data_IF_414675152847
#
_entry.id   IF_414675152847
#
_cell.length_a   1.000
_cell.length_b   1.000
_cell.length_c   1.000
_cell.angle_alpha   90.00
_cell.angle_beta   90.00
_cell.angle_gamma   90.00
#
_symmetry.space_group_name_H-M   'P 1'
#
loop_
_entity.id
_entity.type
_entity.pdbx_description
1 polymer ?
#
# COMPACT_ATOMS: atom_id res chain seq x y z
N UNK A 1 19.07 3.80 -43.69
CA UNK A 1 18.31 2.87 -42.51
C UNK A 1 17.11 3.01 -42.49
N UNK A 2 16.62 3.74 -41.58
CA UNK A 2 15.08 4.16 -41.09
C UNK A 2 14.49 3.74 -42.12
N UNK A 3 14.62 3.72 -43.79
CA UNK A 3 13.38 4.00 -44.36
C UNK A 3 13.82 2.71 -45.53
N UNK A 4 15.13 1.74 -44.98
CA UNK A 4 15.14 0.23 -45.59
C UNK A 4 14.40 -0.57 -45.38
N UNK A 5 13.73 -1.39 -46.47
CA UNK A 5 12.71 -2.17 -46.81
C UNK A 5 12.72 -3.19 -45.57
N UNK A 6 14.19 -4.11 -45.40
CA UNK A 6 14.22 -4.95 -44.88
C UNK A 6 14.59 -5.01 -43.70
N UNK A 7 14.81 -3.52 -42.83
CA UNK A 7 14.45 -2.97 -41.48
C UNK A 7 12.93 -2.84 -41.05
N UNK A 8 12.25 -2.23 -42.33
CA UNK A 8 10.94 -1.99 -42.00
C UNK A 8 10.43 -3.57 -41.36
N UNK A 9 10.74 -4.28 -42.72
CA UNK A 9 10.05 -5.95 -42.26
C UNK A 9 10.12 -6.84 -41.09
N UNK A 10 11.63 -6.58 -40.76
CA UNK A 10 12.16 -7.04 -39.66
C UNK A 10 11.61 -6.05 -38.45
N UNK A 11 11.66 -4.84 -38.72
CA UNK A 11 11.25 -4.54 -37.23
C UNK A 11 8.88 -4.93 -37.08
N UNK A 12 8.32 -5.25 -38.57
CA UNK A 12 7.26 -5.38 -38.32
C UNK A 12 7.10 -6.62 -37.57
N UNK A 13 7.44 -7.94 -38.05
CA UNK A 13 7.91 -9.10 -37.33
C UNK A 13 8.44 -9.31 -35.92
N UNK A 14 8.71 -8.21 -35.38
CA UNK A 14 9.46 -8.42 -34.06
C UNK A 14 8.91 -8.04 -33.08
N UNK A 15 8.03 -6.36 -33.86
CA UNK A 15 7.17 -5.61 -32.77
C UNK A 15 6.21 -6.53 -32.24
N UNK A 16 5.77 -7.37 -32.54
CA UNK A 16 4.29 -8.25 -31.79
C UNK A 16 4.83 -8.81 -30.73
N UNK A 17 5.80 -9.59 -30.83
CA UNK A 17 6.86 -9.87 -29.77
C UNK A 17 7.13 -9.36 -28.53
N UNK A 18 7.94 -8.36 -28.87
CA UNK A 18 8.25 -6.97 -28.05
C UNK A 18 7.22 -6.73 -27.52
N UNK A 19 5.98 -6.36 -28.16
CA UNK A 19 4.90 -5.86 -27.22
C UNK A 19 4.33 -6.38 -26.10
N UNK A 20 4.05 -8.42 -26.64
CA UNK A 20 3.86 -9.19 -25.72
C UNK A 20 4.91 -9.37 -24.13
N UNK A 21 6.22 -9.00 -24.97
CA UNK A 21 7.24 -9.67 -23.93
C UNK A 21 6.94 -8.27 -22.68
N UNK A 22 7.01 -6.85 -23.62
CA UNK A 22 6.36 -5.50 -22.22
C UNK A 22 4.91 -5.83 -21.89
N UNK A 23 4.25 -6.49 -22.25
CA UNK A 23 3.12 -6.95 -21.28
C UNK A 23 3.57 -7.85 -20.26
N UNK A 24 3.66 -8.80 -20.56
CA UNK A 24 4.19 -9.75 -19.31
C UNK A 24 5.20 -9.30 -18.45
N UNK A 25 6.01 -8.24 -18.63
CA UNK A 25 7.13 -7.14 -17.70
C UNK A 25 5.95 -6.23 -16.77
N UNK A 26 4.52 -6.19 -16.88
CA UNK A 26 3.94 -5.06 -16.06
C UNK A 26 3.84 -5.88 -14.58
N UNK A 27 3.85 -7.50 -14.95
CA UNK A 27 3.67 -8.14 -13.56
C UNK A 27 4.54 -8.35 -12.38
N UNK A 28 5.88 -7.65 -13.47
CA UNK A 28 6.87 -7.63 -12.31
C UNK A 28 7.30 -6.23 -11.79
N UNK A 29 6.50 -5.29 -11.88
CA UNK A 29 6.14 -3.97 -11.85
C UNK A 29 4.83 -3.81 -10.63
N UNK A 30 4.60 -5.01 -9.89
CA UNK A 30 3.40 -4.99 -9.20
C UNK A 30 2.94 -4.36 -8.29
N UNK A 31 4.33 -3.49 -7.06
CA UNK A 31 4.61 -2.34 -6.53
C UNK A 31 4.55 -0.68 -7.01
N UNK A 32 4.45 -0.85 -8.57
CA UNK A 32 4.40 0.70 -9.36
C UNK A 32 2.93 0.86 -9.44
N UNK A 33 2.22 -0.88 -9.55
CA UNK A 33 0.32 -0.76 -10.11
C UNK A 33 -0.06 -0.92 -8.97
N UNK A 34 0.12 -1.00 -8.07
CA UNK A 34 -0.88 -1.12 -6.69
C UNK A 34 -2.18 -1.08 -6.92
N UNK A 35 -3.03 0.20 -7.45
CA UNK A 35 -3.98 0.82 -7.77
C UNK A 35 -4.70 -0.35 -9.14
N UNK A 36 -4.22 -1.23 -9.60
CA UNK A 36 -4.17 -1.78 -10.99
C UNK A 36 -4.85 -3.41 -9.83
N UNK A 37 -4.04 -4.08 -8.88
CA UNK A 37 -4.24 -4.92 -8.67
C UNK A 37 -5.45 -5.51 -7.94
N UNK A 38 -5.97 -6.78 -7.84
CA UNK A 38 -7.39 -7.43 -7.73
C UNK A 38 -7.15 -7.59 -5.91
N UNK A 39 -7.78 -7.67 -5.63
CA UNK A 39 -8.03 -8.22 -4.10
C UNK A 39 -7.07 -9.34 -3.63
N UNK A 40 -6.74 -10.41 -4.11
CA UNK A 40 -5.75 -11.32 -4.12
C UNK A 40 -4.27 -11.32 -4.35
N UNK A 41 -3.86 -10.45 -5.58
CA UNK A 41 -2.57 -9.96 -5.88
C UNK A 41 -2.24 -9.04 -4.31
N UNK A 42 -3.37 -8.49 -3.92
CA UNK A 42 -3.07 -7.53 -3.11
C UNK A 42 -2.54 -8.09 -1.44
N UNK A 43 -3.16 -9.42 -1.09
CA UNK A 43 -3.32 -9.96 -0.04
C UNK A 43 -1.95 -10.51 0.00
N UNK A 44 -1.75 -11.29 -0.91
CA UNK A 44 -0.09 -11.86 -1.23
C UNK A 44 0.99 -10.81 -1.00
N UNK A 45 0.75 -10.19 -2.32
CA UNK A 45 1.87 -8.71 -1.43
C UNK A 45 1.99 -8.25 -0.10
N UNK A 46 1.31 -8.20 0.52
CA UNK A 46 0.98 -7.71 1.55
C UNK A 46 1.32 -8.55 2.89
N UNK A 47 1.63 -9.89 2.49
CA UNK A 47 1.97 -10.93 3.05
C UNK A 47 3.65 -10.61 2.40
N UNK A 48 3.97 -10.79 1.30
CA UNK A 48 5.23 -10.64 0.88
C UNK A 48 6.07 -9.15 1.20
N UNK A 49 5.47 -8.21 1.51
CA UNK A 49 6.23 -7.10 2.42
C UNK A 49 6.15 -7.70 3.85
N UNK A 50 5.42 -7.92 4.41
CA UNK A 50 5.39 -8.38 5.84
C UNK A 50 4.31 -7.53 6.40
N UNK A 51 3.45 -7.05 5.93
CA UNK A 51 2.71 -6.18 6.92
C UNK A 51 1.62 -6.77 7.94
N UNK A 52 2.30 -6.51 9.11
CA UNK A 52 1.77 -7.10 10.40
C UNK A 52 0.45 -6.92 10.85
N UNK A 53 -0.05 -5.58 10.23
CA UNK A 53 -1.36 -4.83 10.18
C UNK A 53 -2.17 -4.80 9.55
N UNK A 54 -1.80 -5.33 8.35
CA UNK A 54 -2.84 -5.99 7.31
C UNK A 54 -3.95 -6.63 7.43
N UNK A 55 -5.14 -6.65 7.39
CA UNK A 55 -6.45 -7.27 7.51
C UNK A 55 -6.95 -7.22 5.38
N UNK A 56 -7.36 -8.57 5.78
CA UNK A 56 -7.85 -9.67 4.50
C UNK A 56 -8.87 -9.03 4.16
N UNK A 57 -9.93 -8.48 5.45
CA UNK A 57 -11.40 -8.12 5.07
C UNK A 57 -11.71 -6.90 5.11
N UNK A 58 -10.47 -6.15 4.69
CA UNK A 58 -10.22 -4.73 4.79
C UNK A 58 -11.09 -3.90 3.32
N UNK A 59 -11.31 -2.63 3.43
CA UNK A 59 -11.90 -2.58 1.62
C UNK A 59 -11.03 -2.49 1.10
N UNK A 60 -10.77 -2.57 -0.45
CA UNK A 60 -9.29 -2.51 -1.14
C UNK A 60 -9.10 -0.82 -1.64
N UNK A 61 -9.63 -0.19 -1.30
CA UNK A 61 -8.41 1.23 -1.37
C UNK A 61 -8.14 1.45 0.21
N UNK A 62 -8.55 0.75 1.59
CA UNK A 62 -7.70 0.29 2.65
C UNK A 62 -6.26 -0.49 2.11
N UNK A 63 -6.81 -1.79 1.60
CA UNK A 63 -5.44 -2.61 1.42
C UNK A 63 -4.38 -1.44 0.48
N UNK A 64 -5.34 -1.09 -0.42
CA UNK A 64 -3.98 -0.46 -1.52
C UNK A 64 -2.93 1.00 -0.68
N UNK A 65 -3.86 1.00 0.39
CA UNK A 65 -3.26 2.50 1.12
C UNK A 65 -2.12 1.61 2.43
N UNK A 66 -2.19 0.78 3.10
CA UNK A 66 -1.45 -0.06 3.77
C UNK A 66 -0.29 -0.22 3.21
N UNK A 67 -0.75 -0.76 2.08
CA UNK A 67 1.06 -1.57 1.07
C UNK A 67 1.85 -0.51 0.46
N UNK A 68 1.27 1.03 0.09
CA UNK A 68 1.94 2.20 -0.30
C UNK A 68 2.83 2.56 0.71
N UNK A 69 1.64 2.62 1.98
CA UNK A 69 2.51 2.77 3.57
C UNK A 69 3.16 2.54 4.36
N UNK A 70 3.25 0.71 4.17
CA UNK A 70 4.22 0.13 4.64
C UNK A 70 5.86 -0.02 4.91
N UNK A 71 6.02 0.44 3.47
CA UNK A 71 7.69 1.58 3.74
C UNK A 71 7.97 2.09 4.86
N UNK A 72 6.94 3.22 4.32
CA UNK A 72 6.97 4.21 5.37
C UNK A 72 6.68 4.18 6.34
N UNK A 73 6.03 3.12 7.17
CA UNK A 73 5.15 2.56 8.27
C UNK A 73 6.79 1.92 9.28
N UNK A 74 7.29 0.88 8.47
CA UNK A 74 8.51 0.17 8.40
C UNK A 74 9.70 1.28 9.47
N UNK A 75 9.83 2.73 8.46
CA UNK A 75 11.20 3.17 8.53
C UNK A 75 10.57 4.06 9.67
N UNK A 76 9.77 4.46 10.32
CA UNK A 76 9.29 5.07 11.77
C UNK A 76 8.69 4.30 12.53
N UNK A 77 9.11 2.86 12.31
CA UNK A 77 8.53 2.22 13.60
C UNK A 77 9.15 1.96 15.49
N UNK A 78 7.96 2.11 15.94
CA UNK A 78 7.99 2.37 17.34
C UNK A 78 7.92 4.14 17.73
N UNK A 79 7.56 5.29 16.63
CA UNK A 79 7.17 6.45 17.21
C UNK A 79 6.02 6.71 16.81
N UNK A 80 4.80 7.50 17.32
CA UNK A 80 3.90 7.82 17.24
C UNK A 80 3.21 8.10 15.71
N UNK A 81 4.15 8.61 14.92
CA UNK A 81 3.87 8.69 13.85
C UNK A 81 3.41 7.58 13.08
N UNK A 82 4.60 6.43 12.99
CA UNK A 82 3.99 4.76 12.60
C UNK A 82 2.25 4.71 13.10
N UNK A 83 2.23 4.57 14.18
CA UNK A 83 0.91 4.47 14.89
C UNK A 83 -0.04 5.48 14.02
N UNK A 84 0.01 6.64 13.99
CA UNK A 84 -0.93 7.41 13.04
C UNK A 84 -1.05 7.49 11.69
N UNK A 85 0.13 7.13 10.84
CA UNK A 85 -0.18 6.58 9.61
C UNK A 85 -1.06 5.45 9.60
N UNK A 86 -0.49 4.32 9.98
CA UNK A 86 -1.50 3.25 10.06
C UNK A 86 -3.37 3.30 11.15
N UNK A 87 -3.45 4.60 11.23
CA UNK A 87 -4.66 4.99 11.84
C UNK A 87 -5.49 5.38 10.53
N UNK A 88 -4.69 6.63 9.53
CA UNK A 88 -4.95 6.79 8.73
C UNK A 88 -5.45 6.07 7.70
N UNK A 89 -4.24 5.22 7.61
CA UNK A 89 -4.42 4.41 6.22
C UNK A 89 -6.20 3.53 6.67
N UNK A 90 -6.42 3.57 7.97
CA UNK A 90 -8.31 2.49 7.62
C UNK A 90 -9.04 3.51 8.15
N UNK A 91 -8.88 4.68 8.82
CA UNK A 91 -10.33 5.72 9.35
C UNK A 91 -10.01 6.99 8.72
N UNK A 92 -9.14 7.27 8.32
CA UNK A 92 -8.84 8.68 7.22
C UNK A 92 -8.45 10.09 8.29
N UNK A 93 -8.54 9.60 9.89
CA UNK A 93 -8.21 10.31 10.45
C UNK A 93 -7.93 9.72 11.88
N UNK A 94 -6.77 10.40 12.29
CA UNK A 94 -5.93 9.63 13.91
C UNK A 94 -4.83 10.71 14.72
N UNK A 95 -5.33 11.11 15.57
CA UNK A 95 -3.90 11.82 16.03
C UNK A 95 -3.89 10.94 17.45
N UNK A 96 -2.28 10.64 17.81
CA UNK A 96 -1.79 10.14 18.52
C UNK A 96 -1.57 11.29 19.80
N UNK A 97 -2.09 10.92 20.85
CA UNK A 97 -1.81 11.95 21.92
C UNK A 97 -1.27 11.24 22.98
N UNK A 98 0.22 11.73 23.49
CA UNK A 98 0.65 10.56 24.33
C UNK A 98 0.44 11.13 26.15
N UNK A 99 0.97 10.32 27.14
CA UNK A 99 -0.19 10.55 28.79
C UNK A 99 0.48 12.09 28.90
N UNK A 100 1.57 12.29 29.00
CA UNK A 100 1.89 13.33 28.92
C UNK A 100 1.65 14.92 29.30
N UNK A 101 1.25 14.53 27.45
CA UNK A 101 -0.07 15.66 27.01
C UNK A 101 -1.42 15.66 27.58
N UNK A 102 -1.72 14.97 27.83
CA UNK A 102 -3.56 14.66 28.19
C UNK A 102 -3.13 14.75 30.02
N UNK A 103 -2.35 14.17 31.02
CA UNK A 103 -2.00 13.75 31.92
C UNK A 103 -2.61 12.41 32.48
N UNK A 104 -2.24 11.75 31.38
CA UNK A 104 -2.51 9.86 31.75
C UNK A 104 -1.71 9.28 33.08
N UNK A 105 -1.46 8.29 32.65
CA UNK A 105 -0.92 7.59 33.43
C UNK A 105 0.45 7.07 33.08
N UNK A 106 1.68 6.83 33.32
CA UNK A 106 3.03 6.68 32.51
C UNK A 106 2.60 5.37 31.91
N UNK A 107 3.65 5.31 30.45
CA UNK A 107 3.41 4.24 29.19
C UNK A 107 1.78 4.11 28.18
N UNK A 108 1.16 5.06 28.34
CA UNK A 108 -0.45 4.72 28.13
C UNK A 108 0.01 6.36 26.49
N UNK A 109 -1.16 6.19 25.63
CA UNK A 109 -1.52 6.76 24.73
C UNK A 109 -2.80 6.57 23.95
N UNK A 110 -3.34 7.87 24.01
CA UNK A 110 -4.59 7.36 23.42
C UNK A 110 -4.64 7.94 21.94
N UNK A 111 -5.98 7.54 21.30
CA UNK A 111 -5.94 8.13 19.63
C UNK A 111 -7.34 8.45 19.75
N UNK A 112 -7.16 10.29 19.09
CA UNK A 112 -8.07 10.60 18.94
C UNK A 112 -8.67 10.70 17.38
N UNK A 113 -9.26 10.68 16.97
CA UNK A 113 -10.23 10.95 15.50
C UNK A 113 -11.67 11.18 15.31
N UNK A 114 -11.86 11.88 14.52
CA UNK A 114 -13.32 12.62 14.39
C UNK A 114 -14.39 11.09 13.75
N UNK A 115 -13.48 10.16 13.27
CA UNK A 115 -14.59 8.99 12.88
C UNK A 115 -15.31 8.40 13.89
N UNK A 116 -16.29 7.88 13.82
CA UNK A 116 -16.87 7.06 14.88
C UNK A 116 -17.21 5.83 14.91
N UNK A 117 -16.55 5.33 13.82
CA UNK A 117 -16.57 4.16 13.13
C UNK A 117 -15.52 3.21 14.50
N UNK A 118 -14.25 4.12 14.31
CA UNK A 118 -13.27 3.08 15.48
C UNK A 118 -13.43 2.93 16.53
N UNK A 119 -14.90 3.84 17.50
CA UNK A 119 -15.81 3.40 19.10
C UNK A 119 -16.06 2.51 19.39
N UNK A 120 -16.41 1.42 18.85
CA UNK A 120 -17.36 0.26 19.06
C UNK A 120 -17.14 -0.98 18.20
N UNK A 121 -16.54 -1.25 16.77
CA UNK A 121 -16.35 -2.57 16.24
C UNK A 121 -15.21 -3.01 15.69
N UNK A 122 -14.47 -2.61 15.55
CA UNK A 122 -13.25 -2.42 14.89
C UNK A 122 -11.86 -2.79 15.89
N UNK A 123 -11.84 -2.12 16.89
CA UNK A 123 -11.00 -1.92 17.45
C UNK A 123 -10.33 -3.28 18.47
N UNK A 124 -11.14 -4.52 18.32
CA UNK A 124 -10.96 -5.90 18.56
C UNK A 124 -10.33 -7.15 17.77
#
# INVERSE_FOLDING_TARGET
MKQDPTTQALCAALNPHFYQLADEVKVCMMLLQVNELDNSALDELAWQLHVDWYDAHADIEVKRQLIKNAIKVYRYRGTPYAIEQVIEDYFDDGEVEEWFEYGGDPYYFRVITSNTAVIGELAD
#
